data_IF_574417464822
#
_entry.id   IF_574417464822
#
_cell.length_a   1.000
_cell.length_b   1.000
_cell.length_c   1.000
_cell.angle_alpha   90.00
_cell.angle_beta   90.00
_cell.angle_gamma   90.00
#
_symmetry.space_group_name_H-M   'P 1'
#
loop_
_entity.id
_entity.type
_entity.pdbx_description
1 polymer ?
#
# COMPACT_ATOMS: atom_id res chain seq x y z
N UNK A 1 -3.87 28.47 5.17
CA UNK A 1 -1.84 27.71 5.55
C UNK A 1 -2.74 26.51 6.48
N UNK A 2 -2.47 25.83 5.98
CA UNK A 2 -2.24 24.63 7.42
C UNK A 2 -1.17 24.75 7.65
N UNK A 3 -0.86 24.38 9.57
CA UNK A 3 -0.02 24.21 9.97
C UNK A 3 -0.06 22.91 10.84
N UNK A 4 1.12 21.67 10.79
CA UNK A 4 1.03 20.82 11.34
C UNK A 4 2.22 20.83 12.35
N UNK A 5 1.76 20.71 13.69
CA UNK A 5 3.02 20.46 14.71
C UNK A 5 2.92 18.91 15.19
N UNK A 6 3.95 18.77 15.19
CA UNK A 6 4.56 17.56 15.83
C UNK A 6 4.78 17.76 17.26
N UNK A 7 4.19 16.42 18.04
CA UNK A 7 4.52 16.49 19.40
C UNK A 7 6.17 15.75 19.31
N UNK A 8 6.79 15.25 18.61
CA UNK A 8 8.33 15.11 18.15
C UNK A 8 9.12 15.96 17.46
N UNK A 9 10.18 15.87 18.01
CA UNK A 9 11.55 16.85 17.14
C UNK A 9 11.61 15.82 15.79
N UNK A 10 10.95 16.18 14.27
CA UNK A 10 11.52 15.62 13.36
C UNK A 10 12.46 15.89 12.55
N UNK A 11 13.14 15.44 12.48
CA UNK A 11 14.77 15.47 11.10
C UNK A 11 13.68 15.49 9.57
N UNK A 12 12.65 16.17 9.38
CA UNK A 12 12.25 15.87 7.91
C UNK A 12 13.07 16.82 7.03
N UNK A 13 13.67 17.69 7.40
CA UNK A 13 14.52 18.75 6.11
C UNK A 13 15.34 17.68 5.46
N UNK A 14 16.09 16.56 6.24
CA UNK A 14 17.15 15.99 5.61
C UNK A 14 16.82 14.94 4.88
N UNK A 15 15.46 14.13 5.63
CA UNK A 15 14.92 13.51 4.80
C UNK A 15 14.32 13.62 2.85
N UNK A 16 13.88 15.03 3.33
CA UNK A 16 13.12 15.77 2.24
C UNK A 16 14.14 16.10 1.23
N UNK A 17 15.70 16.15 1.24
CA UNK A 17 16.63 16.00 0.03
C UNK A 17 16.67 14.82 -0.79
N UNK A 18 16.64 13.83 0.27
CA UNK A 18 16.90 12.42 -0.84
C UNK A 18 15.28 12.06 -1.50
N UNK A 19 14.55 12.93 -2.03
CA UNK A 19 13.19 12.70 -2.85
C UNK A 19 13.56 11.74 -4.18
N UNK A 20 12.68 10.72 -4.05
CA UNK A 20 12.93 10.28 -5.48
C UNK A 20 11.38 10.32 -5.95
N UNK A 21 11.20 10.78 -7.11
CA UNK A 21 9.98 10.99 -7.55
C UNK A 21 9.71 9.97 -8.95
N UNK A 22 8.57 9.15 -8.73
CA UNK A 22 8.05 7.58 -8.82
C UNK A 22 7.45 7.92 -9.71
N UNK A 23 7.51 7.35 -11.17
CA UNK A 23 6.98 7.73 -12.33
C UNK A 23 5.40 6.34 -12.03
N UNK A 24 4.26 6.98 -12.22
CA UNK A 24 3.02 6.47 -11.96
C UNK A 24 2.11 7.21 -12.41
N UNK A 25 0.64 7.02 -11.80
CA UNK A 25 -0.47 7.61 -11.82
C UNK A 25 -0.45 8.56 -10.60
N UNK A 26 0.03 8.38 -9.69
CA UNK A 26 0.09 9.31 -8.65
C UNK A 26 1.25 10.04 -8.33
N UNK A 27 1.55 10.93 -8.31
CA UNK A 27 2.76 12.09 -8.18
C UNK A 27 3.47 11.50 -6.62
N UNK A 28 4.01 10.32 -6.55
CA UNK A 28 4.35 9.66 -5.53
C UNK A 28 5.64 10.27 -5.10
N UNK A 29 5.85 10.64 -4.10
CA UNK A 29 7.41 10.91 -3.92
C UNK A 29 8.18 10.32 -2.63
N UNK A 30 8.93 9.11 -3.10
CA UNK A 30 9.54 8.28 -2.25
C UNK A 30 10.63 8.73 -1.72
N UNK A 31 10.72 8.00 0.05
CA UNK A 31 11.53 8.71 0.09
C UNK A 31 13.31 7.92 0.26
N UNK A 32 14.08 7.97 0.04
CA UNK A 32 15.41 6.47 -0.03
C UNK A 32 15.66 5.79 0.74
N UNK A 33 15.69 6.70 2.02
CA UNK A 33 16.15 6.35 2.84
C UNK A 33 15.02 4.99 3.89
N UNK A 34 13.77 5.59 3.50
CA UNK A 34 12.93 4.32 3.43
C UNK A 34 12.97 3.19 2.61
N UNK A 35 13.46 4.02 1.39
CA UNK A 35 13.57 2.20 0.58
C UNK A 35 14.89 1.85 1.10
N UNK A 36 16.25 2.55 1.22
CA UNK A 36 17.32 1.33 1.95
C UNK A 36 16.32 0.41 2.82
N UNK A 37 15.58 1.30 4.07
CA UNK A 37 15.63 0.29 5.33
C UNK A 37 14.58 -1.10 4.75
N UNK A 38 13.62 -0.87 3.28
CA UNK A 38 13.27 -2.20 3.24
C UNK A 38 13.74 -3.27 1.91
N UNK A 39 15.17 -2.67 1.73
CA UNK A 39 15.83 -3.71 1.17
C UNK A 39 17.25 -4.87 2.04
N UNK A 40 16.70 -3.87 3.61
CA UNK A 40 17.70 -4.14 4.37
C UNK A 40 16.68 -5.63 5.06
N UNK A 41 15.37 -5.33 4.68
CA UNK A 41 14.01 -6.52 5.41
C UNK A 41 14.41 -7.73 4.35
N UNK A 42 15.20 -9.05 5.21
CA UNK A 42 15.27 -9.97 4.86
C UNK A 42 13.93 -11.39 4.93
N UNK A 43 13.06 -10.63 4.14
CA UNK A 43 11.50 -12.03 4.34
C UNK A 43 11.79 -13.38 4.70
N UNK A 44 11.03 -14.04 5.55
CA UNK A 44 11.54 -15.72 5.40
C UNK A 44 10.49 -16.42 4.40
N UNK A 45 11.43 -17.58 3.67
CA UNK A 45 10.44 -18.44 2.84
C UNK A 45 9.46 -18.47 3.20
N UNK A 46 8.49 -18.03 1.88
CA UNK A 46 7.11 -18.75 2.18
C UNK A 46 6.81 -19.34 1.17
N UNK A 47 5.89 -20.26 1.62
CA UNK A 47 4.63 -21.45 0.66
C UNK A 47 3.51 -20.35 0.19
N UNK A 48 3.20 -20.37 -1.01
CA UNK A 48 1.97 -20.13 -1.72
C UNK A 48 0.73 -21.03 -2.46
N UNK A 49 -0.35 -21.54 -1.54
CA UNK A 49 -0.79 -22.25 -2.29
C UNK A 49 -1.42 -21.19 -3.43
N UNK A 50 -1.95 -22.32 -4.44
CA UNK A 50 -3.00 -21.72 -5.53
C UNK A 50 -4.25 -21.74 -4.96
N UNK A 51 -4.65 -22.76 -4.48
CA UNK A 51 -6.34 -22.68 -3.69
C UNK A 51 -6.50 -21.59 -3.03
N UNK A 52 -5.15 -20.84 -2.28
CA UNK A 52 -5.81 -19.73 -2.06
C UNK A 52 -6.16 -18.60 -2.55
N UNK A 53 -5.44 -18.62 -3.52
CA UNK A 53 -5.74 -17.31 -4.61
C UNK A 53 -7.38 -17.53 -5.14
N UNK A 54 -7.55 -18.62 -5.24
CA UNK A 54 -8.74 -19.16 -5.72
C UNK A 54 -9.55 -18.74 -4.79
N UNK A 55 -9.74 -19.07 -3.70
CA UNK A 55 -10.54 -18.94 -3.04
C UNK A 55 -10.88 -17.19 -2.34
N UNK A 56 -9.82 -16.64 -2.43
CA UNK A 56 -9.27 -15.00 -2.08
C UNK A 56 -10.31 -14.66 -3.49
N UNK A 57 -9.73 -14.39 -4.60
CA UNK A 57 -10.27 -14.08 -5.59
C UNK A 57 -11.96 -14.56 -5.41
N UNK A 58 -12.40 -15.14 -4.98
CA UNK A 58 -14.19 -15.33 -5.18
C UNK A 58 -14.28 -14.31 -3.82
N UNK A 59 -13.77 -14.28 -2.43
CA UNK A 59 -14.18 -14.15 -1.67
C UNK A 59 -13.99 -11.88 -1.60
N UNK A 60 -12.92 -11.96 -2.35
CA UNK A 60 -12.82 -10.11 -2.84
C UNK A 60 -13.91 -10.03 -3.52
N UNK A 61 -13.88 -10.88 -4.54
CA UNK A 61 -14.81 -10.14 -5.66
C UNK A 61 -16.83 -10.18 -5.28
N UNK A 62 -17.02 -10.72 -4.06
CA UNK A 62 -18.41 -10.64 -3.66
C UNK A 62 -18.72 -9.69 -2.39
N UNK A 63 -17.14 -9.08 -1.83
CA UNK A 63 -17.01 -7.95 -0.72
C UNK A 63 -17.53 -6.68 -1.26
N UNK A 64 -18.83 -6.24 -0.95
CA UNK A 64 -18.95 -4.76 -1.08
C UNK A 64 -17.92 -3.61 -1.01
N UNK A 65 -18.15 -2.99 -1.99
CA UNK A 65 -16.60 -2.48 -2.08
C UNK A 65 -16.79 -1.26 -3.32
N UNK A 66 -16.18 -0.03 -3.14
CA UNK A 66 -16.73 1.23 -4.24
C UNK A 66 -15.94 0.83 -5.21
N UNK A 67 -15.24 -0.08 -5.45
CA UNK A 67 -14.90 -0.54 -6.85
C UNK A 67 -15.94 -0.75 -7.43
N UNK A 68 -16.57 -2.00 -7.06
CA UNK A 68 -18.38 -2.63 -7.66
C UNK A 68 -19.07 -1.54 -7.90
N UNK A 69 -19.11 -0.66 -7.39
CA UNK A 69 -20.18 0.59 -7.38
C UNK A 69 -19.69 1.31 -8.50
N UNK A 70 -18.37 1.88 -8.56
CA UNK A 70 -18.24 2.99 -9.10
C UNK A 70 -17.35 2.50 -10.43
N UNK A 71 -16.36 1.25 -10.04
CA UNK A 71 -15.79 0.96 -11.38
C UNK A 71 -14.34 1.22 -11.76
N UNK A 72 -14.47 2.36 -11.31
CA UNK A 72 -12.83 3.68 -11.47
C UNK A 72 -12.13 3.56 -10.28
N UNK A 73 -12.13 2.97 -8.99
CA UNK A 73 -11.34 2.77 -8.50
C UNK A 73 -10.36 1.17 -7.86
N UNK A 74 -9.39 1.47 -6.88
CA UNK A 74 -8.38 -0.33 -7.41
C UNK A 74 -8.59 -0.27 -5.89
N UNK A 75 -8.67 -1.47 -5.48
CA UNK A 75 -8.38 -2.14 -3.94
C UNK A 75 -7.02 -2.97 -3.96
N UNK A 76 -6.92 -2.93 -2.88
CA UNK A 76 -5.64 -3.63 -2.18
C UNK A 76 -6.44 -4.61 -0.82
N UNK A 77 -5.85 -5.54 -1.06
CA UNK A 77 -6.44 -6.87 0.49
C UNK A 77 -5.50 -7.17 1.20
N UNK A 78 -5.38 -6.90 2.34
CA UNK A 78 -3.96 -7.60 3.02
C UNK A 78 -4.74 -8.64 3.16
N UNK A 79 -3.84 -9.99 2.96
CA UNK A 79 -4.89 -11.76 3.08
C UNK A 79 -3.44 -12.47 4.35
N UNK A 80 -4.20 -13.51 5.24
CA UNK A 80 -3.70 -14.24 5.42
C UNK A 80 -3.88 -15.74 5.27
N UNK A 81 -3.15 -16.41 4.05
CA UNK A 81 -3.72 -17.58 3.86
C UNK A 81 -4.67 -17.40 2.74
N UNK A 82 -5.82 -18.24 2.67
CA UNK A 82 -7.14 -17.89 2.29
C UNK A 82 -8.24 -16.68 2.85
N UNK A 83 -7.80 -16.19 4.24
CA UNK A 83 -8.25 -15.34 4.57
C UNK A 83 -7.94 -14.00 4.11
N UNK A 84 -8.90 -12.50 3.51
CA UNK A 84 -8.81 -11.55 4.03
C UNK A 84 -9.08 -10.51 5.58
N UNK A 85 -8.17 -9.87 5.25
CA UNK A 85 -7.85 -8.78 6.97
C UNK A 85 -7.85 -7.83 6.85
N UNK A 86 -7.62 -6.99 5.87
CA UNK A 86 -8.00 -5.45 5.35
C UNK A 86 -8.04 -5.58 4.10
N UNK A 87 -9.24 -4.78 3.75
CA UNK A 87 -9.02 -4.13 2.60
C UNK A 87 -9.05 -2.36 2.61
N UNK A 88 -8.39 -1.73 1.67
CA UNK A 88 -8.59 -0.78 1.34
C UNK A 88 -8.43 -0.01 -0.19
N UNK A 89 -9.39 1.28 -0.32
CA UNK A 89 -9.44 1.06 -2.04
C UNK A 89 -8.70 2.79 -1.71
N UNK A 90 -8.16 2.93 -3.44
CA UNK A 90 -8.17 4.71 -3.75
C UNK A 90 -7.84 4.33 -5.56
N UNK A 91 -7.98 5.67 -5.39
CA UNK A 91 -8.25 6.28 -7.16
C UNK A 91 -6.67 5.57 -8.08
N UNK A 92 -6.13 5.94 -6.77
CA UNK A 92 -4.58 5.31 -7.07
C UNK A 92 -4.63 3.95 -6.76
N UNK A 93 -3.49 3.45 -7.82
CA UNK A 93 -3.19 1.85 -7.58
C UNK A 93 -2.53 1.52 -6.15
N UNK A 94 -1.56 2.52 -6.84
CA UNK A 94 -0.03 2.72 -5.38
C UNK A 94 -0.62 2.99 -3.97
N UNK A 95 -1.42 3.93 -4.36
CA UNK A 95 -1.73 4.53 -2.97
C UNK A 95 -2.70 3.34 -2.04
N UNK A 96 -3.55 2.68 -2.91
CA UNK A 96 -4.46 1.81 -2.04
C UNK A 96 -3.32 0.35 -1.79
N UNK A 97 -1.58 0.38 -2.29
CA UNK A 97 -1.22 -0.75 -1.67
C UNK A 97 -0.25 0.44 -0.13
N UNK A 98 -0.64 1.51 -0.36
CA UNK A 98 0.44 2.34 1.17
C UNK A 98 -0.72 2.69 1.87
N UNK A 99 -1.68 2.41 1.61
CA UNK A 99 -3.01 2.66 3.35
C UNK A 99 -2.79 1.46 3.97
#
# INVERSE_FOLDING_TARGET
>A
MVVVRTARETNYEEKLKKKVQTSGCAQGTSFGDLMAAIDEVKLPPAMLHTSWLYALSNKINRTPSLYLEAGAIHGCVLCQQDKPLIYMEDVGRHNAVDK
#
